data_IF_890491069161
#
_entry.id   IF_890491069161
#
_cell.length_a   1.000
_cell.length_b   1.000
_cell.length_c   1.000
_cell.angle_alpha   90.00
_cell.angle_beta   90.00
_cell.angle_gamma   90.00
#
_symmetry.space_group_name_H-M   'P 1'
#
loop_
_entity.id
_entity.type
_entity.pdbx_description
1 polymer ?
#
# COMPACT_ATOMS: atom_id res chain seq x y z
N UNK A 1 -27.49 -34.38 2.73
CA UNK A 1 -27.56 -33.84 0.85
C UNK A 1 -28.04 -34.96 0.29
N UNK A 2 -26.97 -36.15 0.32
CA UNK A 2 -28.42 -37.37 0.20
C UNK A 2 -29.45 -37.58 0.46
N UNK A 3 -29.85 -37.59 1.35
CA UNK A 3 -31.22 -37.39 2.00
C UNK A 3 -32.31 -36.07 1.60
N UNK A 4 -31.73 -35.40 0.41
CA UNK A 4 -32.42 -34.61 -0.44
C UNK A 4 -32.64 -32.78 0.28
N UNK A 5 -31.39 -32.54 0.84
CA UNK A 5 -31.27 -31.71 1.31
C UNK A 5 -31.03 -30.06 0.53
N UNK A 6 -31.59 -29.14 0.95
CA UNK A 6 -31.79 -28.15 0.11
C UNK A 6 -30.45 -27.10 0.11
N UNK A 7 -29.24 -27.21 -0.95
CA UNK A 7 -28.02 -26.89 -0.96
C UNK A 7 -28.30 -25.09 -1.64
N UNK A 8 -29.49 -24.64 -1.60
CA UNK A 8 -29.95 -23.20 -2.08
C UNK A 8 -30.52 -22.47 -0.98
N UNK A 9 -30.88 -23.34 0.16
CA UNK A 9 -31.80 -22.81 1.20
C UNK A 9 -31.28 -21.95 2.15
N UNK A 10 -31.86 -21.24 2.51
CA UNK A 10 -31.54 -19.46 3.13
C UNK A 10 -32.18 -19.65 4.41
N UNK A 11 -31.66 -18.54 5.37
CA UNK A 11 -32.25 -18.08 6.80
C UNK A 11 -32.46 -17.11 6.66
N UNK A 12 -33.09 -15.96 7.79
CA UNK A 12 -34.08 -15.46 7.90
C UNK A 12 -33.01 -13.96 7.30
N UNK A 13 -32.26 -13.79 7.43
CA UNK A 13 -30.83 -13.02 7.13
C UNK A 13 -30.40 -13.19 5.32
N UNK A 14 -31.14 -14.36 4.62
CA UNK A 14 -30.68 -14.48 3.63
C UNK A 14 -29.07 -14.91 3.56
N UNK A 15 -28.69 -15.69 4.08
CA UNK A 15 -27.52 -16.24 4.46
C UNK A 15 -27.95 -17.70 3.74
N UNK A 16 -27.11 -18.42 3.11
CA UNK A 16 -27.34 -19.73 2.93
C UNK A 16 -25.54 -20.43 3.33
N UNK A 17 -25.88 -21.75 3.35
CA UNK A 17 -24.96 -23.13 3.54
C UNK A 17 -24.07 -22.78 3.06
N UNK A 18 -23.35 -22.16 2.41
CA UNK A 18 -22.04 -21.88 1.85
C UNK A 18 -21.05 -20.66 2.36
N UNK A 19 -22.07 -19.66 2.43
CA UNK A 19 -21.32 -18.86 3.61
C UNK A 19 -20.95 -19.09 4.89
N UNK A 20 -21.99 -20.20 5.72
CA UNK A 20 -21.84 -20.47 6.54
C UNK A 20 -20.49 -21.29 7.11
N UNK A 21 -20.96 -22.46 5.66
CA UNK A 21 -19.01 -23.07 5.64
C UNK A 21 -17.92 -22.85 5.32
N UNK A 22 -17.38 -21.56 4.60
CA UNK A 22 -16.73 -20.82 3.95
C UNK A 22 -16.30 -19.81 5.45
N UNK A 23 -17.16 -18.78 5.79
CA UNK A 23 -16.95 -18.20 7.06
C UNK A 23 -16.65 -19.09 8.15
N UNK A 24 -16.70 -20.41 8.52
CA UNK A 24 -16.20 -21.67 9.32
C UNK A 24 -15.09 -22.20 8.98
N UNK A 25 -14.28 -21.49 7.80
CA UNK A 25 -13.14 -22.19 7.54
C UNK A 25 -13.18 -23.73 7.29
N UNK A 26 -13.80 -24.41 6.72
CA UNK A 26 -14.51 -26.03 6.75
C UNK A 26 -14.89 -26.14 5.57
N UNK A 27 -13.43 -26.56 5.16
CA UNK A 27 -13.07 -26.90 3.48
C UNK A 27 -13.82 -27.99 3.38
N UNK A 28 -13.54 -29.64 3.77
CA UNK A 28 -14.51 -30.23 3.69
C UNK A 28 -15.97 -30.66 3.32
N UNK A 29 -16.63 -29.12 3.97
CA UNK A 29 -17.68 -28.79 4.06
C UNK A 29 -17.92 -28.04 2.52
N UNK A 30 -16.95 -27.10 2.14
CA UNK A 30 -16.95 -26.00 1.09
C UNK A 30 -16.97 -27.17 -0.46
N UNK A 31 -15.86 -27.84 -0.15
CA UNK A 31 -16.02 -29.31 -0.98
C UNK A 31 -16.93 -30.21 -1.27
N UNK A 32 -17.71 -30.60 -0.20
CA UNK A 32 -19.54 -31.44 -0.37
C UNK A 32 -20.12 -30.31 -0.58
N UNK A 33 -20.24 -29.11 -0.93
CA UNK A 33 -21.16 -28.80 -1.26
C UNK A 33 -21.13 -28.21 -2.67
N UNK A 34 -19.94 -27.95 -3.18
CA UNK A 34 -19.17 -27.58 -4.41
C UNK A 34 -19.58 -29.47 -5.24
N UNK A 35 -19.11 -30.05 -4.85
CA UNK A 35 -19.27 -31.52 -5.35
C UNK A 35 -20.48 -32.11 -5.70
N UNK A 36 -21.66 -31.12 -4.64
CA UNK A 36 -23.41 -31.75 -4.80
C UNK A 36 -23.83 -30.56 -6.03
N UNK A 37 -23.36 -29.49 -6.00
CA UNK A 37 -23.93 -28.68 -7.09
C UNK A 37 -23.54 -29.03 -8.60
N UNK A 38 -21.77 -29.64 -8.74
CA UNK A 38 -21.54 -29.91 -9.99
C UNK A 38 -22.89 -31.50 -10.49
N UNK A 39 -23.29 -32.60 -9.35
CA UNK A 39 -24.10 -33.86 -9.79
C UNK A 39 -25.26 -33.24 -9.65
N UNK A 40 -25.68 -32.26 -9.21
CA UNK A 40 -26.74 -31.92 -8.84
C UNK A 40 -27.18 -30.78 -10.62
N UNK A 41 -26.25 -30.25 -11.17
CA UNK A 41 -26.41 -29.92 -12.84
C UNK A 41 -26.08 -30.94 -13.95
N UNK A 42 -25.11 -31.18 -13.53
CA UNK A 42 -24.97 -32.92 -14.38
C UNK A 42 -26.47 -33.80 -14.61
N UNK A 43 -26.44 -34.15 -13.44
CA UNK A 43 -28.13 -35.00 -13.42
C UNK A 43 -29.36 -34.14 -14.11
N UNK A 44 -29.48 -32.57 -14.30
CA UNK A 44 -30.13 -31.99 -14.48
C UNK A 44 -30.07 -31.57 -16.31
N UNK A 45 -28.79 -31.60 -16.74
CA UNK A 45 -28.36 -31.69 -18.11
C UNK A 45 -29.06 -33.18 -18.56
N UNK A 46 -28.92 -34.08 -18.23
CA UNK A 46 -29.18 -35.39 -18.73
C UNK A 46 -31.25 -35.59 -18.49
N UNK A 47 -31.13 -34.94 -17.88
CA UNK A 47 -33.13 -35.08 -17.40
C UNK A 47 -33.52 -33.32 -18.60
N UNK A 48 -32.66 -32.57 -19.02
CA UNK A 48 -33.39 -32.09 -20.27
C UNK A 48 -32.88 -32.53 -21.70
N UNK A 49 -31.90 -33.45 -21.81
CA UNK A 49 -31.49 -34.22 -23.08
C UNK A 49 -32.75 -35.19 -23.21
N UNK A 50 -32.68 -36.03 -22.41
CA UNK A 50 -33.69 -36.88 -22.38
C UNK A 50 -35.17 -36.94 -22.24
N UNK A 51 -35.63 -35.37 -21.84
CA UNK A 51 -36.93 -34.98 -22.10
C UNK A 51 -37.46 -33.78 -23.46
N UNK A 52 -35.73 -33.44 -24.19
CA UNK A 52 -35.77 -33.57 -25.74
C UNK A 52 -36.35 -34.18 -26.18
N UNK A 53 -35.74 -35.36 -26.26
CA UNK A 53 -36.52 -36.31 -26.79
C UNK A 53 -37.77 -37.46 -26.94
N UNK A 54 -38.36 -37.02 -25.52
CA UNK A 54 -39.30 -37.56 -25.54
C UNK A 54 -40.47 -36.44 -25.94
N UNK A 55 -40.24 -35.22 -25.94
CA UNK A 55 -40.99 -34.73 -27.08
C UNK A 55 -40.81 -34.30 -28.45
N UNK A 56 -39.90 -35.07 -29.22
CA UNK A 56 -39.90 -35.31 -30.79
C UNK A 56 -40.72 -36.78 -30.74
N UNK A 57 -41.17 -37.37 -29.66
CA UNK A 57 -41.70 -38.42 -30.09
C UNK A 57 -43.60 -38.72 -29.45
N UNK A 58 -43.92 -37.50 -29.70
CA UNK A 58 -45.11 -37.50 -29.55
C UNK A 58 -45.84 -36.63 -30.30
N UNK A 59 -47.28 -36.72 -31.96
CA UNK A 59 -47.44 -35.90 -32.14
C UNK A 59 -48.83 -35.79 -31.99
N UNK A 60 -49.42 -34.56 -31.83
CA UNK A 60 -50.79 -34.15 -31.40
C UNK A 60 -51.79 -33.46 -32.36
N UNK A 61 -52.26 -33.16 -32.73
CA UNK A 61 -52.97 -32.79 -33.73
C UNK A 61 -53.79 -31.39 -33.21
N UNK A 62 -53.34 -30.31 -34.20
CA UNK A 62 -54.15 -29.23 -34.03
C UNK A 62 -55.46 -28.90 -34.28
N UNK A 63 -56.65 -28.44 -33.66
CA UNK A 63 -57.89 -27.80 -34.51
C UNK A 63 -58.03 -26.73 -33.13
N UNK A 64 -58.38 -25.59 -33.86
CA UNK A 64 -59.36 -24.35 -33.33
C UNK A 64 -60.33 -24.35 -33.61
N UNK A 65 -61.64 -23.73 -33.20
CA UNK A 65 -62.78 -22.75 -33.61
C UNK A 65 -63.76 -23.32 -33.49
N UNK A 66 -64.96 -23.70 -32.85
CA UNK A 66 -65.89 -22.91 -33.08
C UNK A 66 -67.27 -22.91 -32.43
N UNK A 67 -67.67 -21.88 -32.09
CA UNK A 67 -69.79 -21.47 -31.89
C UNK A 67 -70.13 -21.87 -30.80
N UNK A 68 -70.84 -21.31 -29.81
CA UNK A 68 -71.93 -20.36 -29.40
C UNK A 68 -72.97 -21.26 -29.50
N UNK A 69 -74.09 -21.41 -28.33
CA UNK A 69 -75.38 -21.62 -28.18
C UNK A 69 -76.19 -20.55 -27.02
N UNK A 70 -77.05 -20.10 -26.94
CA UNK A 70 -78.10 -19.19 -26.20
C UNK A 70 -79.67 -19.91 -25.81
N UNK A 71 -79.82 -20.19 -24.85
CA UNK A 71 -81.02 -20.05 -24.06
C UNK A 71 -81.35 -19.73 -22.56
N UNK A 72 -81.94 -18.71 -22.04
CA UNK A 72 -83.52 -18.77 -21.78
C UNK A 72 -84.25 -19.62 -20.58
N UNK A 73 -84.49 -19.26 -19.80
CA UNK A 73 -84.63 -17.84 -18.98
C UNK A 73 -85.21 -17.99 -17.35
N UNK A 74 -85.07 -17.29 -16.74
CA UNK A 74 -86.69 -16.20 -16.56
C UNK A 74 -87.02 -17.11 -14.75
N UNK A 75 -87.65 -16.37 -14.04
CA UNK A 75 -87.54 -14.60 -13.98
C UNK A 75 -87.95 -14.41 -12.39
N UNK A 76 -87.53 -13.13 -12.21
CA UNK A 76 -88.37 -11.75 -11.10
C UNK A 76 -87.93 -11.73 -9.98
N UNK A 77 -88.77 -11.45 -8.75
CA UNK A 77 -88.71 -9.85 -9.10
C UNK A 77 -88.77 -8.97 -7.91
N UNK A 78 -88.85 -7.74 -7.66
CA UNK A 78 -89.17 -6.34 -8.17
C UNK A 78 -88.78 -5.32 -7.47
N UNK A 79 -88.30 -3.98 -7.41
CA UNK A 79 -88.01 -2.93 -7.23
C UNK A 79 -87.25 -3.00 -6.17
N UNK A 80 -86.76 -1.63 -4.99
CA UNK A 80 -86.75 0.20 -5.25
C UNK A 80 -85.44 0.32 -4.65
N UNK A 81 -84.78 1.07 -4.69
CA UNK A 81 -85.33 2.38 -5.87
C UNK A 81 -84.68 3.82 -5.49
N UNK A 82 -83.10 4.43 -5.11
CA UNK A 82 -82.93 6.05 -4.19
C UNK A 82 -82.12 5.43 -2.85
N UNK A 83 -81.50 5.87 -2.46
CA UNK A 83 -80.41 7.04 -2.99
C UNK A 83 -79.38 7.81 -1.62
N UNK A 84 -78.46 8.27 -2.14
CA UNK A 84 -77.42 9.44 -1.60
C UNK A 84 -76.81 8.65 -0.18
N UNK A 85 -75.21 8.43 -0.47
CA UNK A 85 -74.36 8.97 -0.23
C UNK A 85 -74.20 9.01 2.18
N UNK A 86 -73.49 8.55 2.58
CA UNK A 86 -71.99 8.72 2.53
C UNK A 86 -71.16 7.71 3.03
N UNK A 87 -69.22 7.46 2.57
CA UNK A 87 -68.37 6.96 3.39
C UNK A 87 -68.46 6.04 3.82
N UNK A 88 -67.93 4.51 3.27
CA UNK A 88 -66.58 3.92 3.49
C UNK A 88 -65.88 3.72 2.69
N UNK A 89 -64.18 3.48 2.25
CA UNK A 89 -63.53 3.52 1.01
C UNK A 89 -62.76 2.50 1.13
N UNK A 90 -62.95 1.56 1.38
CA UNK A 90 -62.48 0.38 0.66
C UNK A 90 -62.46 -0.26 -0.71
N UNK A 91 -61.34 0.24 -0.87
CA UNK A 91 -61.00 -0.19 -2.22
C UNK A 91 -60.77 -1.25 -3.21
N UNK A 92 -62.12 -1.70 -3.33
CA UNK A 92 -61.96 -3.18 -3.89
C UNK A 92 -61.02 -3.40 -5.46
N UNK A 93 -59.93 -3.89 -5.36
CA UNK A 93 -59.01 -4.12 -6.71
C UNK A 93 -60.02 -5.25 -8.25
N UNK A 94 -59.90 -4.93 -8.98
CA UNK A 94 -60.99 -5.17 -9.87
C UNK A 94 -60.04 -6.56 -10.16
N UNK A 95 -60.77 -7.36 -10.87
CA UNK A 95 -60.80 -9.06 -11.20
C UNK A 95 -59.22 -8.95 -12.13
N UNK A 96 -59.32 -7.56 -13.51
CA UNK A 96 -58.43 -7.49 -14.53
C UNK A 96 -56.72 -7.14 -13.30
N UNK A 97 -57.05 -6.35 -12.79
CA UNK A 97 -55.76 -6.03 -11.85
C UNK A 97 -55.56 -7.01 -10.82
N UNK A 98 -56.24 -8.04 -10.59
CA UNK A 98 -55.95 -9.83 -9.97
C UNK A 98 -55.37 -9.88 -10.80
N UNK A 99 -55.54 -10.41 -11.81
CA UNK A 99 -55.18 -11.67 -13.00
C UNK A 99 -53.50 -10.75 -13.13
N UNK A 100 -53.67 -9.19 -13.27
CA UNK A 100 -52.58 -8.60 -13.92
C UNK A 100 -51.34 -8.38 -12.73
N UNK A 101 -52.08 -8.58 -11.12
CA UNK A 101 -51.12 -8.53 -10.11
C UNK A 101 -50.61 -10.00 -10.15
N UNK A 102 -51.02 -11.13 -10.60
CA UNK A 102 -51.04 -12.27 -10.35
C UNK A 102 -49.87 -12.72 -11.86
N UNK A 103 -50.30 -12.06 -12.82
CA UNK A 103 -49.30 -12.79 -13.56
C UNK A 103 -48.11 -11.80 -13.17
N UNK A 104 -48.03 -10.18 -12.71
CA UNK A 104 -46.99 -10.15 -12.49
C UNK A 104 -45.99 -10.88 -11.48
N UNK A 105 -46.70 -11.71 -10.85
CA UNK A 105 -46.27 -12.26 -9.44
C UNK A 105 -45.47 -13.94 -10.32
N UNK A 106 -46.19 -14.23 -11.26
CA UNK A 106 -45.65 -15.27 -11.95
C UNK A 106 -44.87 -15.45 -13.06
N UNK A 107 -44.98 -13.70 -13.06
CA UNK A 107 -43.61 -13.06 -14.31
C UNK A 107 -42.31 -13.01 -13.00
N UNK A 108 -42.60 -12.38 -12.09
CA UNK A 108 -41.44 -12.42 -11.31
C UNK A 108 -40.88 -13.61 -10.58
N UNK A 109 -41.92 -14.69 -10.36
CA UNK A 109 -41.38 -16.07 -10.45
C UNK A 109 -40.64 -16.74 -11.22
N UNK A 110 -41.08 -16.30 -12.55
CA UNK A 110 -40.59 -17.50 -13.77
C UNK A 110 -39.16 -16.62 -13.52
N UNK A 111 -38.80 -15.14 -13.74
CA UNK A 111 -37.73 -14.55 -13.84
C UNK A 111 -36.89 -14.69 -12.45
N UNK A 112 -37.26 -15.00 -11.69
CA UNK A 112 -36.67 -15.47 -10.63
C UNK A 112 -35.91 -17.16 -10.62
N UNK A 113 -37.01 -18.23 -11.14
CA UNK A 113 -37.04 -19.29 -11.64
C UNK A 113 -35.67 -19.39 -12.62
N UNK A 114 -35.68 -18.34 -13.68
CA UNK A 114 -34.68 -18.18 -14.38
C UNK A 114 -33.08 -17.83 -14.61
N UNK A 115 -33.18 -16.81 -13.20
CA UNK A 115 -31.62 -16.78 -12.08
C UNK A 115 -31.31 -17.86 -11.60
N UNK A 116 -32.36 -18.24 -10.92
CA UNK A 116 -32.23 -19.48 -10.37
C UNK A 116 -31.89 -21.13 -10.87
N UNK A 117 -32.05 -20.83 -12.03
CA UNK A 117 -31.53 -21.59 -13.30
C UNK A 117 -30.26 -21.39 -13.92
N UNK A 118 -29.50 -20.59 -14.03
CA UNK A 118 -28.18 -20.39 -14.13
C UNK A 118 -27.00 -19.63 -13.17
N UNK A 119 -27.30 -19.40 -12.06
CA UNK A 119 -26.63 -18.80 -10.87
C UNK A 119 -25.65 -20.17 -10.41
N UNK A 120 -24.64 -19.36 -9.98
CA UNK A 120 -23.52 -21.00 -9.34
C UNK A 120 -23.78 -20.20 -7.81
N UNK A 121 -23.49 -21.30 -7.20
CA UNK A 121 -23.47 -21.62 -5.46
C UNK A 121 -22.30 -19.78 -4.92
N UNK A 122 -21.34 -19.66 -5.87
CA UNK A 122 -20.22 -18.27 -5.04
C UNK A 122 -20.85 -17.12 -5.33
N UNK A 123 -21.54 -17.21 -6.26
CA UNK A 123 -22.85 -15.89 -6.57
C UNK A 123 -23.86 -15.54 -5.46
N UNK A 124 -24.15 -16.22 -4.73
CA UNK A 124 -25.27 -16.12 -3.79
C UNK A 124 -24.99 -15.17 -3.00
N UNK A 125 -25.83 -14.04 -2.83
CA UNK A 125 -25.63 -12.42 -2.37
C UNK A 125 -26.65 -13.16 -0.79
N UNK A 126 -26.46 -12.41 -0.19
CA UNK A 126 -27.39 -12.47 1.27
C UNK A 126 -27.99 -11.15 1.32
N UNK A 127 -28.33 -10.55 2.72
CA UNK A 127 -29.10 -9.21 2.69
C UNK A 127 -28.68 -8.14 2.55
N UNK A 128 -26.67 -8.34 2.68
CA UNK A 128 -26.64 -6.95 2.54
C UNK A 128 -25.78 -6.76 1.17
N UNK A 129 -25.54 -7.60 0.27
CA UNK A 129 -25.10 -8.10 -0.89
C UNK A 129 -23.85 -9.19 -0.60
N UNK A 130 -23.56 -9.57 0.28
CA UNK A 130 -21.93 -9.92 0.63
C UNK A 130 -22.11 -11.45 -0.35
N UNK A 131 -21.58 -11.89 -0.94
CA UNK A 131 -21.60 -13.00 -1.47
C UNK A 131 -20.65 -14.47 -0.80
N UNK A 132 -21.03 -15.75 -0.17
CA UNK A 132 -20.16 -16.77 0.67
C UNK A 132 -19.02 -16.40 0.72
N UNK A 133 -18.41 -15.73 -0.15
CA UNK A 133 -17.18 -15.66 -0.45
C UNK A 133 -16.12 -14.49 0.34
N UNK A 134 -17.34 -13.41 0.45
CA UNK A 134 -17.44 -12.03 1.46
C UNK A 134 -17.19 -12.58 3.10
N UNK A 135 -18.36 -13.19 3.16
CA UNK A 135 -18.69 -14.42 4.65
C UNK A 135 -17.35 -14.76 5.19
N UNK A 136 -16.19 -15.41 4.41
CA UNK A 136 -15.33 -16.02 4.34
C UNK A 136 -14.33 -15.07 5.12
N UNK A 137 -14.29 -13.97 5.21
CA UNK A 137 -12.96 -13.57 5.41
C UNK A 137 -13.70 -12.24 6.22
N UNK A 138 -14.73 -11.84 6.39
CA UNK A 138 -15.91 -10.92 7.39
C UNK A 138 -15.57 -11.96 8.63
N UNK A 139 -16.03 -12.78 8.66
CA UNK A 139 -15.99 -13.51 10.28
C UNK A 139 -14.88 -13.57 11.00
N UNK A 140 -13.32 -12.84 10.18
CA UNK A 140 -12.43 -12.85 10.66
C UNK A 140 -11.68 -11.45 10.95
N UNK A 141 -12.99 -10.81 10.99
CA UNK A 141 -12.30 -9.17 11.35
C UNK A 141 -13.08 -8.04 10.83
N UNK A 142 -14.32 -8.18 11.80
CA UNK A 142 -15.50 -7.34 11.53
C UNK A 142 -15.87 -5.56 11.32
N UNK A 143 -14.32 -5.38 11.79
CA UNK A 143 -13.93 -3.97 11.57
C UNK A 143 -12.99 -3.79 10.38
N UNK A 144 -12.81 -4.75 9.41
CA UNK A 144 -11.73 -4.18 8.48
C UNK A 144 -13.35 -4.06 7.11
N UNK A 145 -14.37 -4.53 6.71
CA UNK A 145 -14.98 -4.30 5.88
C UNK A 145 -15.53 -3.25 5.16
N UNK A 146 -15.49 -2.36 6.09
CA UNK A 146 -16.05 -0.90 6.02
C UNK A 146 -16.19 -0.13 4.55
N UNK A 147 -16.83 -0.25 3.86
CA UNK A 147 -16.88 0.24 2.52
C UNK A 147 -15.85 0.27 1.43
N UNK A 148 -14.88 -0.88 1.48
CA UNK A 148 -14.00 -0.75 0.48
C UNK A 148 -14.36 -1.47 -0.74
N UNK A 149 -14.66 -1.54 -1.80
CA UNK A 149 -15.07 -2.07 -3.30
C UNK A 149 -13.95 -3.62 -3.54
N UNK A 150 -13.45 -3.92 -2.38
CA UNK A 150 -12.65 -5.29 -2.59
C UNK A 150 -13.50 -6.55 -3.19
N UNK A 151 -13.12 -7.42 -3.91
CA UNK A 151 -13.45 -8.67 -4.70
C UNK A 151 -12.89 -9.63 -3.00
N UNK A 152 -13.59 -10.64 -3.08
CA UNK A 152 -13.45 -11.55 -2.37
C UNK A 152 -12.46 -12.34 -2.50
N UNK A 153 -11.67 -12.09 -3.58
CA UNK A 153 -10.56 -12.84 -4.13
C UNK A 153 -8.97 -11.24 -3.18
N UNK A 154 -9.33 -10.40 -3.08
CA UNK A 154 -8.70 -9.35 -2.68
C UNK A 154 -8.59 -9.94 -0.85
N UNK A 155 -9.37 -10.01 -0.83
CA UNK A 155 -10.36 -10.12 0.93
C UNK A 155 -9.12 -12.20 1.75
N UNK A 156 -9.05 -13.04 0.36
CA UNK A 156 -8.84 -14.03 0.97
C UNK A 156 -6.81 -14.06 0.63
N UNK A 157 -6.58 -12.91 -0.21
CA UNK A 157 -5.61 -12.56 -0.50
C UNK A 157 -4.60 -11.29 0.75
N UNK A 158 -5.69 -11.19 2.08
CA UNK A 158 -5.38 -10.33 2.84
C UNK A 158 -5.20 -11.43 4.17
N UNK A 159 -6.10 -12.34 4.24
CA UNK A 159 -5.59 -13.38 5.00
C UNK A 159 -4.96 -14.67 4.83
N UNK A 160 -4.00 -15.15 3.72
CA UNK A 160 -2.72 -15.85 3.36
C UNK A 160 -4.16 -17.49 2.63
N UNK A 161 -5.34 -17.07 2.64
CA UNK A 161 -5.92 -18.38 2.49
C UNK A 161 -5.57 -18.87 1.18
N UNK A 162 -4.64 -19.54 0.64
CA UNK A 162 -4.19 -20.08 -0.68
C UNK A 162 -5.47 -21.10 -1.58
N UNK A 163 -5.98 -21.73 -0.58
CA UNK A 163 -7.15 -22.94 -1.26
C UNK A 163 -8.28 -21.98 -1.48
N UNK A 164 -9.11 -21.02 -0.78
CA UNK A 164 -10.17 -20.25 -1.39
C UNK A 164 -9.65 -19.40 -2.85
N UNK A 165 -8.81 -18.78 -2.73
CA UNK A 165 -8.18 -18.39 -3.91
C UNK A 165 -7.80 -18.84 -5.05
N UNK A 166 -7.38 -20.63 -5.49
CA UNK A 166 -7.51 -21.42 -6.25
C UNK A 166 -8.76 -21.51 -6.29
N UNK A 167 -9.68 -22.16 -5.33
CA UNK A 167 -10.77 -22.24 -5.87
C UNK A 167 -11.78 -21.34 -6.87
N UNK A 168 -11.35 -19.89 -6.35
CA UNK A 168 -11.73 -19.08 -6.54
C UNK A 168 -11.75 -18.69 -8.36
N UNK A 169 -10.31 -18.63 -8.06
CA UNK A 169 -9.36 -18.25 -9.55
C UNK A 169 -9.84 -19.86 -10.64
N UNK A 170 -10.21 -20.83 -10.18
CA UNK A 170 -10.36 -21.99 -11.27
C UNK A 170 -11.98 -22.21 -11.27
N UNK A 171 -12.79 -21.89 -10.70
CA UNK A 171 -14.18 -21.70 -10.22
C UNK A 171 -14.53 -20.82 -11.83
N UNK A 172 -14.16 -19.86 -12.30
CA UNK A 172 -14.50 -18.89 -13.30
C UNK A 172 -13.11 -18.80 -13.97
N UNK A 173 -12.77 -19.43 -15.10
CA UNK A 173 -11.52 -19.42 -15.80
C UNK A 173 -11.75 -18.12 -17.01
N UNK A 174 -13.10 -17.84 -16.87
CA UNK A 174 -13.52 -16.52 -17.49
C UNK A 174 -13.16 -14.99 -17.47
N UNK A 175 -13.56 -15.26 -15.72
CA UNK A 175 -13.62 -14.42 -15.27
C UNK A 175 -12.32 -14.04 -14.48
N UNK A 176 -11.34 -15.16 -14.82
CA UNK A 176 -10.08 -15.04 -14.09
C UNK A 176 -8.89 -13.95 -14.53
N UNK A 177 -8.54 -13.78 -15.65
CA UNK A 177 -8.44 -12.65 -16.21
C UNK A 177 -8.76 -11.32 -15.36
N UNK A 178 -9.76 -10.91 -15.14
CA UNK A 178 -10.04 -9.38 -15.03
C UNK A 178 -9.61 -10.13 -13.41
N UNK A 179 -10.25 -10.37 -12.58
CA UNK A 179 -10.70 -10.71 -10.98
C UNK A 179 -8.52 -10.75 -10.73
N UNK A 180 -7.86 -10.97 -11.51
CA UNK A 180 -5.93 -10.85 -11.07
C UNK A 180 -5.95 -9.10 -11.57
N UNK A 181 -7.03 -8.13 -12.29
CA UNK A 181 -6.30 -6.78 -11.90
C UNK A 181 -7.26 -6.24 -11.61
N UNK A 182 -8.88 -6.50 -11.33
CA UNK A 182 -9.45 -5.49 -10.76
C UNK A 182 -9.16 -5.00 -9.92
N UNK A 183 -8.79 -4.06 -9.01
CA UNK A 183 -8.27 -3.29 -8.34
C UNK A 183 -9.25 -2.84 -7.47
N UNK A 184 -9.32 -3.15 -6.03
CA UNK A 184 -9.91 -2.61 -4.77
C UNK A 184 -10.38 -0.57 -4.99
N UNK A 185 -10.64 -0.45 -3.77
CA UNK A 185 -11.22 0.84 -3.80
C UNK A 185 -10.11 1.82 -3.39
N UNK A 186 -8.93 1.36 -3.15
CA UNK A 186 -7.58 1.87 -2.70
C UNK A 186 -6.59 1.64 -4.36
N UNK A 187 -7.01 1.37 -4.88
CA UNK A 187 -5.88 0.91 -6.20
C UNK A 187 -5.33 -0.43 -5.84
N UNK A 188 -5.07 -1.37 -5.12
CA UNK A 188 -4.60 -2.15 -4.80
C UNK A 188 -5.50 -3.42 -5.43
N UNK A 189 -4.90 -4.62 -6.40
CA UNK A 189 -5.01 -5.74 -6.78
C UNK A 189 -4.90 -6.84 -5.90
N UNK A 190 -5.09 -7.82 -6.22
CA UNK A 190 -4.89 -8.77 -5.32
C UNK A 190 -3.48 -9.37 -5.03
N UNK A 191 -2.32 -9.19 -5.93
CA UNK A 191 -1.14 -8.95 -5.98
C UNK A 191 -0.40 -8.48 -5.03
N UNK A 192 -1.23 -6.80 -4.98
CA UNK A 192 -0.41 -5.88 -4.30
C UNK A 192 -0.64 -6.23 -2.72
N UNK A 193 -2.27 -6.73 -2.23
CA UNK A 193 -2.41 -7.67 -0.96
C UNK A 193 -1.78 -8.28 -0.70
N UNK A 194 -1.77 -9.47 -1.31
CA UNK A 194 -0.32 -10.68 -0.83
C UNK A 194 1.08 -10.42 -0.95
N UNK A 195 1.23 -9.01 -1.50
CA UNK A 195 3.07 -8.01 -1.18
C UNK A 195 3.03 -7.42 -0.05
N UNK A 196 1.48 -6.78 0.04
CA UNK A 196 1.45 -6.14 1.77
C UNK A 196 1.93 -6.70 2.53
N UNK A 197 1.18 -8.11 2.79
CA UNK A 197 0.85 -9.13 3.76
C UNK A 197 1.89 -9.97 3.93
N UNK A 198 3.20 -9.58 3.09
CA UNK A 198 4.37 -10.21 3.01
C UNK A 198 3.95 -12.05 2.80
N UNK A 199 3.01 -12.49 1.85
CA UNK A 199 2.53 -13.91 1.42
C UNK A 199 3.44 -14.54 0.25
N UNK A 200 4.53 -14.53 1.01
CA UNK A 200 5.41 -15.40 -0.53
C UNK A 200 5.10 -16.44 -1.02
N UNK A 201 4.33 -17.33 -0.62
CA UNK A 201 3.47 -18.59 -1.35
C UNK A 201 2.08 -18.11 -2.22
N UNK A 202 1.44 -16.99 -1.82
CA UNK A 202 0.16 -16.46 -2.57
C UNK A 202 0.78 -15.43 -3.41
N UNK A 203 2.29 -15.15 -3.24
CA UNK A 203 2.53 -13.78 -4.69
C UNK A 203 2.61 -15.20 -5.38
N UNK A 204 3.68 -16.07 -5.40
CA UNK A 204 4.34 -16.93 -6.54
C UNK A 204 3.16 -17.57 -7.33
N UNK A 205 1.90 -18.04 -6.15
CA UNK A 205 0.63 -18.44 -7.31
C UNK A 205 -0.42 -17.73 -7.69
N UNK A 206 0.12 -16.47 -7.46
CA UNK A 206 -0.71 -15.04 -7.76
C UNK A 206 -0.33 -14.58 -9.69
N UNK A 207 1.27 -15.26 -9.61
CA UNK A 207 2.19 -14.47 -10.63
C UNK A 207 2.07 -15.97 -11.60
N UNK A 208 2.38 -17.16 -11.22
CA UNK A 208 2.05 -18.12 -11.96
C UNK A 208 0.54 -18.25 -12.68
N UNK A 209 -0.81 -17.89 -11.67
CA UNK A 209 -2.10 -17.72 -12.46
C UNK A 209 -2.42 -16.33 -13.59
N UNK A 210 -1.32 -15.84 -13.33
CA UNK A 210 -1.38 -14.47 -14.53
C UNK A 210 -1.25 -12.97 -13.93
N UNK A 211 -1.26 -12.94 -12.92
CA UNK A 211 -1.10 -11.47 -12.11
C UNK A 211 -0.26 -10.87 -12.58
N UNK A 212 -0.13 -9.22 -13.25
CA UNK A 212 0.22 -8.84 -13.61
C UNK A 212 1.46 -8.24 -12.63
N UNK A 213 2.65 -8.12 -12.62
CA UNK A 213 3.85 -7.80 -12.04
C UNK A 213 3.87 -6.05 -12.27
N UNK A 214 3.45 -5.43 -12.58
CA UNK A 214 3.77 -3.85 -13.09
C UNK A 214 2.51 -3.04 -13.09
N UNK A 215 1.61 -3.86 -12.99
CA UNK A 215 0.33 -2.88 -12.27
C UNK A 215 0.18 -1.79 -11.07
N UNK A 216 0.04 -1.10 -11.22
CA UNK A 216 0.17 0.24 -9.59
C UNK A 216 -1.50 0.44 -9.34
N UNK A 217 -1.32 0.77 -8.18
CA UNK A 217 -2.22 1.63 -6.96
C UNK A 217 -2.52 2.90 -7.57
N UNK A 218 -3.09 3.61 -7.22
CA UNK A 218 -4.06 5.11 -7.54
C UNK A 218 -2.76 6.05 -7.21
N UNK A 219 -1.83 5.78 -6.65
CA UNK A 219 -0.60 6.25 -6.14
C UNK A 219 0.76 5.97 -6.61
N UNK A 220 0.63 5.24 -7.99
CA UNK A 220 1.42 5.00 -8.80
C UNK A 220 2.82 3.45 -8.15
N UNK A 221 1.98 2.98 -6.91
CA UNK A 221 3.24 1.65 -6.61
C UNK A 221 3.11 0.35 -7.62
N UNK A 222 4.02 -0.04 -7.79
CA UNK A 222 3.41 -1.81 -8.12
C UNK A 222 3.76 -2.91 -6.52
N UNK A 223 3.22 -3.85 -7.16
CA UNK A 223 3.19 -4.60 -5.45
C UNK A 223 4.52 -4.69 -5.13
N UNK A 224 6.05 -4.73 -5.70
CA UNK A 224 7.21 -4.46 -5.75
C UNK A 224 7.27 -3.30 -4.72
N UNK A 225 7.32 -1.82 -4.40
CA UNK A 225 7.26 -0.78 -4.18
C UNK A 225 7.05 -0.73 -2.88
N UNK A 226 5.41 -1.62 -3.13
CA UNK A 226 4.58 -1.56 -2.09
C UNK A 226 4.75 -2.39 -1.00
N UNK A 227 4.87 -3.44 -1.50
CA UNK A 227 5.73 -4.72 -0.28
C UNK A 227 7.03 -3.93 0.22
N UNK A 228 8.17 -3.26 -0.40
CA UNK A 228 8.58 -2.46 0.28
C UNK A 228 9.05 -1.88 0.81
N UNK A 229 8.27 -0.75 0.70
CA UNK A 229 7.46 0.44 1.71
C UNK A 229 7.04 -0.17 3.16
N UNK A 230 6.20 -1.20 3.26
CA UNK A 230 5.54 -2.13 4.14
C UNK A 230 6.45 -2.92 4.88
N UNK A 231 8.01 -3.17 4.29
CA UNK A 231 8.91 -4.26 5.31
C UNK A 231 8.56 -5.67 4.76
N UNK A 232 7.59 -6.23 3.79
CA UNK A 232 7.40 -7.29 3.36
C UNK A 232 8.63 -7.95 2.24
N UNK A 233 9.46 -8.41 3.12
CA UNK A 233 10.96 -8.38 2.54
C UNK A 233 10.59 -9.95 1.76
N UNK A 234 9.81 -10.87 2.06
CA UNK A 234 9.77 -12.22 1.57
C UNK A 234 9.01 -12.04 0.23
N UNK A 235 7.92 -11.68 0.44
CA UNK A 235 7.23 -11.14 -0.84
C UNK A 235 8.54 -9.82 -2.10
N UNK A 236 9.01 -9.10 -1.62
CA UNK A 236 9.76 -8.78 -1.92
C UNK A 236 10.78 -9.24 -3.32
N UNK A 237 11.41 -10.20 -2.28
CA UNK A 237 12.46 -11.19 -2.63
C UNK A 237 11.81 -11.98 -3.81
N UNK A 238 10.76 -12.75 -3.68
CA UNK A 238 9.85 -13.65 -4.27
C UNK A 238 9.26 -12.96 -5.53
N UNK A 239 8.75 -11.62 -5.66
CA UNK A 239 8.52 -10.35 -7.13
C UNK A 239 10.06 -10.38 -7.64
N UNK A 240 11.63 -10.09 -6.84
CA UNK A 240 12.10 -10.01 -8.00
C UNK A 240 12.52 -11.57 -8.80
N UNK A 241 12.25 -12.19 -8.05
CA UNK A 241 12.92 -13.60 -8.51
C UNK A 241 12.08 -14.22 -10.07
N UNK A 242 10.25 -13.56 -9.71
CA UNK A 242 9.16 -13.65 -10.96
C UNK A 242 9.25 -12.97 -11.86
N UNK A 243 10.65 -11.48 -11.43
CA UNK A 243 10.79 -10.84 -12.98
C UNK A 243 10.57 -9.40 -12.72
N UNK A 244 9.44 -9.11 -11.61
CA UNK A 244 9.15 -7.59 -11.21
C UNK A 244 10.45 -6.70 -11.20
N UNK A 245 10.35 -5.36 -11.70
CA UNK A 245 10.97 -4.35 -12.24
C UNK A 245 11.45 -3.58 -11.01
N UNK A 246 12.91 -3.80 -10.44
CA UNK A 246 13.54 -2.95 -9.52
C UNK A 246 13.55 -1.47 -9.91
N UNK A 247 13.59 -1.33 -11.32
CA UNK A 247 13.56 0.43 -11.83
C UNK A 247 11.92 0.61 -11.60
N UNK A 248 11.19 0.29 -11.08
CA UNK A 248 10.12 1.22 -11.00
C UNK A 248 10.17 1.94 -9.99
N UNK A 249 9.00 3.34 -9.93
CA UNK A 249 9.17 4.79 -9.04
C UNK A 249 7.92 4.88 -8.55
N UNK A 250 7.72 5.50 -7.68
CA UNK A 250 6.63 6.21 -7.18
C UNK A 250 6.25 7.30 -7.72
N UNK A 251 5.04 7.45 -7.11
CA UNK A 251 5.00 9.53 -7.55
C UNK A 251 5.97 10.86 -7.12
N UNK A 252 6.83 10.51 -5.84
CA UNK A 252 7.31 10.91 -5.43
C UNK A 252 8.93 10.88 -5.75
N UNK A 253 8.75 9.69 -7.35
CA UNK A 253 10.34 9.70 -7.91
C UNK A 253 11.29 8.53 -6.92
N UNK A 254 10.55 7.84 -6.30
CA UNK A 254 11.26 7.08 -5.46
C UNK A 254 11.32 5.32 -5.91
N UNK A 255 12.78 4.99 -6.28
CA UNK A 255 12.37 3.47 -6.26
C UNK A 255 12.67 2.78 -5.29
N UNK A 256 12.62 1.59 -5.51
CA UNK A 256 12.69 0.22 -4.68
C UNK A 256 13.90 0.47 -3.23
N UNK A 257 15.32 1.42 -3.32
CA UNK A 257 16.21 1.52 -2.60
C UNK A 257 16.07 2.37 -1.47
N UNK A 258 15.19 2.96 -1.92
CA UNK A 258 14.53 4.75 -1.13
C UNK A 258 13.87 3.95 -0.50
N UNK A 259 12.50 3.02 -1.03
CA UNK A 259 11.75 3.01 -0.21
C UNK A 259 11.98 1.33 0.88
N UNK A 260 12.93 0.59 0.78
CA UNK A 260 13.43 -0.14 1.78
C UNK A 260 14.46 0.68 3.06
N UNK A 261 14.32 2.10 3.03
CA UNK A 261 15.30 2.71 3.95
C UNK A 261 14.19 3.27 4.76
N UNK A 262 12.78 3.23 4.10
CA UNK A 262 11.27 4.09 5.10
C UNK A 262 11.22 2.85 6.01
N UNK A 263 11.27 1.88 5.74
CA UNK A 263 10.90 0.50 7.16
C UNK A 263 12.25 0.34 7.60
N UNK A 264 11.85 0.20 8.93
CA UNK A 264 12.92 -0.02 10.30
C UNK A 264 13.29 -1.59 9.86
N UNK A 265 13.92 -2.50 9.28
CA UNK A 265 14.64 -3.45 8.81
C UNK A 265 15.91 -4.19 8.09
N UNK A 266 16.05 -4.93 8.13
CA UNK A 266 17.46 -5.64 7.17
C UNK A 266 17.08 -5.46 5.81
N UNK A 267 16.09 -5.02 5.33
CA UNK A 267 15.50 -5.28 3.88
C UNK A 267 16.73 -4.97 2.94
N UNK A 268 17.31 -3.60 3.24
CA UNK A 268 19.12 -4.03 2.47
C UNK A 268 19.73 -5.17 2.16
N UNK A 269 19.80 -5.49 3.00
CA UNK A 269 20.83 -6.80 3.34
C UNK A 269 19.49 -8.11 2.93
N UNK A 270 18.40 -8.13 2.56
CA UNK A 270 17.91 -9.41 2.27
C UNK A 270 16.85 -8.99 0.78
N UNK A 271 16.79 -7.88 0.76
CA UNK A 271 16.22 -8.02 -0.96
C UNK A 271 17.05 -7.49 -1.95
N UNK A 272 18.01 -6.79 -1.54
CA UNK A 272 18.94 -6.28 -2.93
C UNK A 272 19.88 -6.93 -3.01
N UNK A 273 20.41 -8.12 -2.85
CA UNK A 273 21.30 -9.15 -3.04
C UNK A 273 20.61 -9.98 -4.21
N UNK A 274 18.86 -9.97 -4.42
CA UNK A 274 18.44 -10.43 -5.58
C UNK A 274 18.27 -9.33 -6.93
N UNK A 275 18.74 -8.45 -6.57
CA UNK A 275 19.33 -7.52 -7.90
C UNK A 275 20.34 -7.53 -8.44
N UNK A 276 20.86 -8.29 -9.65
CA UNK A 276 21.56 -8.96 -9.50
C UNK A 276 22.69 -8.17 -10.67
N UNK A 277 21.96 -6.85 -11.07
CA UNK A 277 22.69 -6.08 -11.83
C UNK A 277 23.49 -5.22 -11.46
N UNK A 278 24.82 -4.91 -11.46
CA UNK A 278 25.88 -4.37 -10.92
C UNK A 278 25.32 -2.65 -11.20
N UNK A 279 24.84 -2.91 -12.47
CA UNK A 279 25.12 -0.86 -13.05
C UNK A 279 23.45 -1.07 -13.21
N UNK A 280 22.78 -1.09 -12.68
CA UNK A 280 21.35 -0.79 -12.53
C UNK A 280 20.81 -0.68 -10.58
N UNK A 281 21.88 -1.63 -9.72
CA UNK A 281 22.15 -0.80 -8.89
C UNK A 281 23.00 0.41 -8.47
N UNK A 282 23.72 0.38 -9.28
CA UNK A 282 24.68 1.94 -9.54
C UNK A 282 23.80 3.07 -9.69
N UNK A 283 23.22 2.84 -10.54
CA UNK A 283 21.75 3.90 -10.79
C UNK A 283 20.84 3.93 -9.43
N UNK A 284 20.10 2.76 -9.28
CA UNK A 284 19.11 3.27 -8.12
C UNK A 284 19.87 4.34 -6.98
N UNK A 285 20.87 3.41 -6.74
CA UNK A 285 21.70 4.23 -5.44
C UNK A 285 22.03 5.08 -5.52
N UNK A 286 22.10 6.36 -6.69
CA UNK A 286 22.54 7.36 -7.43
C UNK A 286 21.55 8.17 -7.75
N UNK A 287 20.22 7.24 -7.85
CA UNK A 287 18.72 8.40 -8.32
C UNK A 287 18.35 9.15 -7.30
N UNK A 288 17.44 10.23 -7.47
CA UNK A 288 16.74 11.24 -6.53
C UNK A 288 15.50 11.01 -6.78
N UNK A 289 14.50 11.56 -5.62
CA UNK A 289 13.66 11.46 -5.11
C UNK A 289 13.03 12.72 -5.64
N UNK A 290 11.76 13.50 -5.29
CA UNK A 290 11.42 14.79 -5.99
C UNK A 290 12.01 15.57 -4.95
N UNK A 291 12.31 15.37 -3.64
CA UNK A 291 13.32 16.18 -2.36
C UNK A 291 14.92 16.42 -3.28
N UNK A 292 15.07 15.72 -4.16
CA UNK A 292 16.58 15.70 -4.48
C UNK A 292 17.46 14.59 -3.48
N UNK A 293 16.69 14.06 -2.59
CA UNK A 293 17.46 12.73 -2.16
C UNK A 293 17.83 11.68 -2.41
N UNK A 294 18.80 10.84 -2.58
CA UNK A 294 19.48 9.86 -2.80
C UNK A 294 19.26 8.66 -1.29
N UNK A 295 18.95 7.44 -1.79
CA UNK A 295 18.99 6.65 -0.73
C UNK A 295 20.20 6.64 0.06
N UNK A 296 20.98 7.05 -0.34
CA UNK A 296 22.47 7.62 0.51
C UNK A 296 21.97 8.29 1.75
N UNK A 297 21.23 9.57 1.42
CA UNK A 297 20.73 10.86 2.08
C UNK A 297 19.81 10.14 3.50
N UNK A 298 18.56 9.07 2.94
CA UNK A 298 17.64 8.53 3.73
C UNK A 298 18.48 7.22 4.59
N UNK A 299 19.75 6.90 4.14
CA UNK A 299 20.42 5.52 5.20
C UNK A 299 21.13 6.58 6.22
N UNK A 300 22.01 7.56 5.96
CA UNK A 300 22.35 8.04 7.15
C UNK A 300 21.57 9.39 7.87
N UNK A 301 20.51 9.57 7.58
CA UNK A 301 19.02 10.19 8.15
C UNK A 301 18.53 9.23 9.21
N UNK A 302 18.52 7.91 8.75
CA UNK A 302 18.23 6.59 9.75
C UNK A 302 19.25 6.23 10.73
N UNK A 303 20.64 6.62 10.54
CA UNK A 303 21.59 6.04 11.11
C UNK A 303 22.06 4.64 10.78
N UNK A 304 21.64 4.05 9.73
CA UNK A 304 21.61 2.25 8.94
C UNK A 304 23.29 2.18 8.40
N UNK A 305 24.01 2.22 9.35
CA UNK A 305 25.19 1.81 8.96
C UNK A 305 25.11 0.43 8.26
N UNK A 306 24.78 -0.54 7.99
CA UNK A 306 24.69 -1.66 7.07
C UNK A 306 24.57 -0.70 5.82
N UNK A 307 23.11 -0.75 5.39
CA UNK A 307 22.67 0.12 4.16
C UNK A 307 23.99 1.49 3.74
N UNK A 308 24.64 2.23 4.54
CA UNK A 308 25.03 3.27 4.00
C UNK A 308 26.33 2.92 3.94
N UNK A 309 27.14 1.22 4.50
CA UNK A 309 28.31 0.39 3.97
C UNK A 309 28.07 -0.12 2.68
N UNK A 310 26.95 -1.05 2.44
CA UNK A 310 26.92 -1.45 1.56
C UNK A 310 26.69 -0.10 0.12
N UNK A 311 25.39 0.63 -0.03
CA UNK A 311 25.75 2.04 -0.70
C UNK A 311 26.70 2.19 -0.90
N UNK A 312 27.61 2.92 -0.48
CA UNK A 312 29.36 3.37 -0.69
C UNK A 312 30.07 2.61 -1.22
N UNK A 313 30.20 1.03 -0.95
CA UNK A 313 31.08 0.03 -1.35
C UNK A 313 30.37 -0.02 -3.00
N UNK A 314 29.39 -0.01 -3.05
CA UNK A 314 28.45 -0.37 -4.43
C UNK A 314 28.38 1.24 -5.52
N UNK A 315 28.75 2.29 -4.98
CA UNK A 315 29.41 3.14 -6.02
C UNK A 315 28.29 4.29 -5.65
N UNK A 316 27.31 4.63 -4.64
CA UNK A 316 26.67 5.67 -4.34
C UNK A 316 27.72 6.87 -3.79
N UNK A 317 27.39 8.02 -4.31
CA UNK A 317 28.05 9.43 -4.44
C UNK A 317 27.66 10.06 -2.80
N UNK A 318 28.54 10.06 -1.89
CA UNK A 318 28.86 10.97 -1.26
C UNK A 318 28.48 12.38 -1.18
N UNK A 319 29.09 12.47 -2.48
CA UNK A 319 28.78 14.54 -3.20
C UNK A 319 27.23 14.70 -3.52
N UNK A 320 26.61 13.68 -3.69
CA UNK A 320 25.42 13.99 -3.99
C UNK A 320 24.24 15.26 -3.09
N UNK A 321 23.55 16.18 -4.00
CA UNK A 321 23.38 17.62 -3.16
C UNK A 321 21.91 16.91 -3.93
N UNK A 322 20.79 17.31 -2.39
CA UNK A 322 19.24 17.24 -2.18
C UNK A 322 19.17 18.86 -2.99
N UNK A 323 17.66 19.13 -2.86
CA UNK A 323 17.35 20.57 -2.80
C UNK A 323 17.49 21.64 -2.24
N UNK A 324 18.37 21.37 -0.87
CA UNK A 324 18.76 22.04 -0.09
C UNK A 324 20.20 21.96 0.25
N UNK A 325 20.86 21.59 -0.72
CA UNK A 325 22.21 21.56 -1.29
C UNK A 325 22.44 21.22 0.10
N UNK A 326 21.98 19.94 0.75
CA UNK A 326 22.54 19.53 1.80
C UNK A 326 23.52 17.76 1.09
N UNK A 327 24.94 17.46 1.82
CA UNK A 327 24.87 15.97 1.50
C UNK A 327 24.52 15.11 2.16
N UNK A 328 24.70 13.90 2.56
CA UNK A 328 24.98 12.78 2.92
C UNK A 328 25.28 12.62 4.48
N UNK A 329 26.80 13.74 4.19
CA UNK A 329 27.19 13.41 5.12
C UNK A 329 26.77 15.07 6.34
N UNK A 330 25.91 15.99 5.83
CA UNK A 330 25.36 16.88 6.47
C UNK A 330 24.14 16.32 6.96
N UNK A 331 23.20 15.49 5.82
CA UNK A 331 22.67 14.48 6.92
C UNK A 331 22.44 13.65 7.98
N UNK A 332 23.36 12.86 8.19
CA UNK A 332 24.29 12.09 8.97
C UNK A 332 24.78 13.35 10.44
N UNK A 333 25.38 14.80 9.70
CA UNK A 333 25.93 15.45 10.90
C UNK A 333 24.36 16.38 11.71
N UNK A 334 23.45 16.25 10.75
CA UNK A 334 22.35 16.87 11.80
C UNK A 334 21.42 16.04 12.30
N UNK A 335 21.50 14.86 12.36
CA UNK A 335 20.85 13.70 12.95
C UNK A 335 22.04 12.78 13.97
N UNK A 336 23.06 13.56 13.88
CA UNK A 336 23.88 12.96 15.26
C UNK A 336 24.48 11.81 14.89
N UNK A 337 24.97 11.35 13.81
CA UNK A 337 24.64 9.46 13.19
C UNK A 337 26.79 9.47 13.15
N UNK A 338 27.06 9.28 14.30
CA UNK A 338 29.02 9.14 14.33
C UNK A 338 29.18 7.84 13.07
N UNK A 339 28.94 7.21 13.37
CA UNK A 339 29.24 5.93 12.81
C UNK A 339 28.98 5.74 11.25
N UNK A 340 27.84 6.44 10.68
CA UNK A 340 27.89 7.08 9.55
C UNK A 340 28.55 8.49 8.83
N UNK A 341 28.63 9.31 9.81
CA UNK A 341 30.09 10.05 9.76
C UNK A 341 30.83 9.05 9.03
N UNK A 342 31.53 8.55 10.20
CA UNK A 342 32.60 7.74 9.98
C UNK A 342 32.62 6.96 8.99
N UNK A 343 31.67 5.84 8.56
CA UNK A 343 31.98 5.10 7.30
C UNK A 343 31.92 6.27 5.94
N UNK A 344 31.43 7.20 6.01
CA UNK A 344 31.68 8.44 5.00
C UNK A 344 32.91 8.99 4.81
N UNK A 345 33.64 9.06 5.56
CA UNK A 345 35.08 10.14 5.94
C UNK A 345 36.16 8.73 5.90
N UNK A 346 36.00 7.33 5.40
CA UNK A 346 36.44 6.66 5.18
C UNK A 346 36.51 6.58 3.57
N UNK A 347 35.81 7.29 2.91
CA UNK A 347 35.40 7.18 1.47
C UNK A 347 36.94 8.51 0.81
N UNK A 348 37.44 9.17 -0.31
CA UNK A 348 37.60 9.99 -1.01
C UNK A 348 36.25 10.78 -1.22
N UNK A 349 35.64 10.45 -1.40
CA UNK A 349 34.22 11.18 -1.66
C UNK A 349 33.42 11.69 -0.45
N UNK A 350 33.64 10.93 0.93
CA UNK A 350 33.15 11.93 2.39
C UNK A 350 34.15 12.98 2.45
N UNK A 351 35.04 12.52 2.48
CA UNK A 351 36.45 13.64 2.87
C UNK A 351 36.34 14.85 1.87
N UNK A 352 35.95 14.61 0.46
CA UNK A 352 35.26 16.02 -0.22
C UNK A 352 33.84 16.65 0.22
N UNK A 353 32.95 15.60 0.45
CA UNK A 353 31.82 16.35 1.17
C UNK A 353 31.99 16.91 2.41
N UNK A 354 32.61 16.39 2.83
CA UNK A 354 33.26 17.19 4.63
C UNK A 354 33.71 19.17 3.88
N UNK A 355 33.84 19.19 2.79
CA UNK A 355 34.07 20.93 2.29
C UNK A 355 33.43 21.04 1.55
N UNK A 356 32.38 20.58 1.36
CA UNK A 356 31.07 20.85 0.11
C UNK A 356 29.99 21.47 1.02
N UNK A 357 30.02 23.20 0.67
CA UNK A 357 28.77 23.65 1.24
C UNK A 357 27.49 23.37 1.21
N UNK A 358 26.41 23.95 2.04
CA UNK A 358 24.79 24.01 1.87
C UNK A 358 24.01 25.09 0.63
N UNK A 359 23.19 25.19 0.68
CA UNK A 359 22.73 26.47 -0.04
C UNK A 359 22.47 27.70 1.28
N UNK A 360 23.30 27.00 2.53
CA UNK A 360 23.72 28.39 3.44
C UNK A 360 24.70 28.77 3.51
N UNK A 361 25.50 28.01 3.23
CA UNK A 361 27.43 28.04 2.86
C UNK A 361 27.80 27.45 4.61
N UNK A 362 26.99 26.86 5.18
CA UNK A 362 27.00 25.85 5.99
C UNK A 362 27.76 24.41 5.86
N UNK A 363 28.32 24.20 6.30
CA UNK A 363 28.95 22.61 6.13
C UNK A 363 28.55 21.34 6.90
N UNK A 364 28.92 20.18 7.03
CA UNK A 364 28.95 19.36 7.61
C UNK A 364 28.85 19.64 9.45
N UNK A 365 30.27 20.03 9.72
CA UNK A 365 30.45 20.87 11.29
C UNK A 365 29.87 21.77 11.57
N UNK A 366 29.53 22.75 10.51
CA UNK A 366 28.56 24.21 11.08
C UNK A 366 26.93 23.08 11.66
N UNK A 367 26.82 22.27 10.78
CA UNK A 367 25.63 21.34 11.10
C UNK A 367 25.59 20.93 12.51
N UNK A 368 26.56 19.81 12.22
CA UNK A 368 26.70 19.52 13.66
C UNK A 368 26.79 20.21 14.92
N UNK A 369 27.47 21.36 14.71
CA UNK A 369 27.89 22.14 15.46
C UNK A 369 26.40 22.71 16.44
N UNK A 370 25.53 23.32 15.44
CA UNK A 370 24.51 24.04 15.66
C UNK A 370 23.27 22.82 16.65
N UNK A 371 23.40 21.79 15.67
CA UNK A 371 22.58 20.48 16.81
C UNK A 371 22.97 19.94 17.95
N UNK A 372 24.27 20.35 18.16
CA UNK A 372 25.02 19.92 19.29
C UNK A 372 25.64 18.73 19.55
N UNK A 373 25.56 17.84 18.49
CA UNK A 373 26.40 16.29 18.44
C UNK A 373 27.92 16.84 18.80
N UNK A 374 28.49 16.86 19.68
CA UNK A 374 29.36 16.54 20.26
C UNK A 374 30.84 15.78 19.34
N UNK A 375 30.70 14.44 19.46
CA UNK A 375 31.23 13.06 19.06
C UNK A 375 31.42 13.58 17.57
N UNK A 376 30.37 13.84 17.00
CA UNK A 376 30.83 14.22 15.60
C UNK A 376 31.46 15.10 15.01
N UNK A 377 31.53 16.54 15.82
CA UNK A 377 31.98 17.73 16.26
C UNK A 377 33.99 17.22 16.28
N UNK A 378 34.03 16.43 17.03
CA UNK A 378 35.79 15.22 17.31
C UNK A 378 35.66 15.04 16.33
N UNK A 379 35.28 14.21 15.87
CA UNK A 379 35.58 13.17 14.38
C UNK A 379 35.79 14.06 13.20
N UNK A 380 35.04 15.48 13.20
CA UNK A 380 35.44 16.52 11.93
C UNK A 380 36.39 16.80 11.84
N UNK A 381 36.84 17.52 13.25
CA UNK A 381 37.82 17.98 13.48
C UNK A 381 39.53 17.42 13.76
N UNK A 382 38.98 15.83 13.75
CA UNK A 382 40.40 14.34 13.82
C UNK A 382 40.63 14.26 12.40
N UNK A 383 39.65 14.25 11.71
CA UNK A 383 39.42 13.73 10.66
C UNK A 383 39.87 15.16 9.51
N UNK A 384 40.29 16.33 10.01
CA UNK A 384 41.28 17.75 9.87
C UNK A 384 40.20 18.24 8.23
N UNK A 385 38.95 18.71 8.59
CA UNK A 385 37.94 19.76 8.53
C UNK A 385 38.53 20.63 8.20
N UNK A 386 38.56 20.94 6.72
CA UNK A 386 40.05 22.17 6.69
C UNK A 386 39.31 23.54 6.07
N UNK A 387 39.28 24.21 7.31
CA UNK A 387 38.29 25.22 7.38
C UNK A 387 39.03 26.37 6.23
N UNK A 388 37.79 27.26 5.32
CA UNK A 388 38.63 27.81 3.99
C UNK A 388 37.70 28.75 3.91
N UNK A 389 38.53 30.05 3.38
CA UNK A 389 37.77 31.39 2.70
C UNK A 389 37.68 31.19 1.34
N UNK A 390 38.33 31.00 0.25
CA UNK A 390 38.73 30.27 -1.07
C UNK A 390 39.19 29.41 -1.77
N UNK A 391 39.12 28.80 -2.83
CA UNK A 391 40.52 27.48 -2.98
C UNK A 391 41.70 28.13 -4.06
N UNK A 392 42.94 28.19 -3.49
CA UNK A 392 43.95 28.03 -4.32
C UNK A 392 45.23 27.39 -3.39
N UNK A 393 45.70 26.78 -4.62
CA UNK A 393 47.56 26.19 -4.16
C UNK A 393 47.64 25.86 -2.24
N UNK A 394 47.77 24.64 -2.09
CA UNK A 394 48.00 23.72 -1.40
C UNK A 394 49.63 23.48 -0.64
N UNK A 395 49.73 24.52 0.04
CA UNK A 395 50.97 24.71 0.32
C UNK A 395 51.56 25.39 1.98
N UNK A 396 51.69 24.73 2.66
CA UNK A 396 52.37 25.24 4.04
C UNK A 396 51.72 26.13 4.48
N UNK A 397 50.69 26.41 5.76
CA UNK A 397 50.59 27.37 6.45
C UNK A 397 49.71 26.25 8.02
N UNK A 398 50.23 26.22 8.95
CA UNK A 398 49.89 25.86 10.39
C UNK A 398 47.87 25.61 10.21
N UNK A 399 47.15 24.83 10.53
CA UNK A 399 45.96 24.87 9.47
C UNK A 399 45.52 25.61 11.68
N UNK A 400 45.06 27.19 11.57
CA UNK A 400 44.28 27.62 12.20
C UNK A 400 42.78 27.74 11.64
N UNK A 401 41.75 26.89 12.80
CA UNK A 401 40.36 26.73 11.85
C UNK A 401 39.55 27.94 11.78
N UNK A 402 39.56 28.67 10.65
CA UNK A 402 38.55 29.27 10.13
C UNK A 402 37.47 29.85 8.91
N UNK A 403 36.44 29.50 9.38
CA UNK A 403 35.18 29.20 8.45
C UNK A 403 34.12 29.94 8.53
N UNK A 404 33.69 30.30 7.25
CA UNK A 404 32.48 31.32 7.16
C UNK A 404 31.39 30.66 6.09
N UNK A 405 30.52 30.27 6.82
CA UNK A 405 28.87 30.23 6.02
C UNK A 405 28.65 31.61 5.25
N UNK A 406 27.95 32.20 4.52
CA UNK A 406 27.54 32.71 3.76
C UNK A 406 27.17 34.06 4.31
N UNK A 407 26.62 33.83 5.80
CA UNK A 407 26.50 35.05 6.48
C UNK A 407 27.90 35.09 7.60
N UNK A 408 28.94 34.74 6.76
CA UNK A 408 30.39 34.64 7.67
C UNK A 408 30.32 33.95 9.00
N UNK A 409 28.96 33.32 9.32
CA UNK A 409 29.33 32.47 10.83
C UNK A 409 30.11 31.18 11.03
N UNK A 410 31.24 31.65 11.81
CA UNK A 410 32.43 30.41 12.09
C UNK A 410 31.84 29.76 13.22
N UNK A 411 31.85 28.23 13.13
CA UNK A 411 31.60 27.27 13.90
C UNK A 411 31.09 28.05 15.79
N UNK A 412 32.11 28.92 16.23
CA UNK A 412 32.11 28.77 17.25
C UNK A 412 30.42 30.37 17.57
N UNK A 413 30.54 30.84 16.31
CA UNK A 413 29.14 31.37 16.96
C UNK A 413 28.16 30.45 16.64
N UNK A 414 27.72 29.32 15.91
CA UNK A 414 26.75 28.49 15.58
C UNK A 414 26.36 27.72 16.83
N UNK A 415 27.53 27.22 18.00
CA UNK A 415 28.01 26.85 19.37
C UNK A 415 27.30 27.97 20.11
N UNK A 416 27.53 29.24 20.27
CA UNK A 416 27.18 30.02 20.70
C UNK A 416 25.89 30.48 20.72
N UNK A 417 25.85 30.67 19.90
CA UNK A 417 24.15 31.03 19.64
C UNK A 417 23.12 29.87 19.76
N UNK A 418 23.35 28.69 19.76
CA UNK A 418 22.71 27.65 20.22
C UNK A 418 22.48 26.90 21.60
N UNK A 419 23.66 27.40 22.42
CA UNK A 419 24.12 27.47 23.73
C UNK A 419 24.73 25.85 24.09
N UNK A 420 25.30 25.61 23.24
CA UNK A 420 26.03 23.77 23.20
C UNK A 420 27.53 24.32 23.91
N UNK A 421 27.35 24.53 25.02
CA UNK A 421 28.43 24.72 25.91
C UNK A 421 30.04 23.59 25.76
N UNK A 422 29.58 22.23 25.77
CA UNK A 422 30.30 21.51 25.57
C UNK A 422 30.97 21.41 24.01
N UNK A 423 30.45 21.54 22.84
CA UNK A 423 30.22 21.98 21.63
C UNK A 423 31.38 23.11 21.55
N UNK A 424 31.01 24.06 22.22
CA UNK A 424 32.25 25.51 22.46
C UNK A 424 33.12 24.99 23.11
N UNK A 425 33.46 24.29 24.17
CA UNK A 425 34.66 23.86 25.08
C UNK A 425 35.64 23.28 23.95
N UNK A 426 34.94 22.27 23.15
CA UNK A 426 35.63 21.42 22.21
C UNK A 426 35.92 22.25 21.32
N UNK A 427 35.49 23.18 20.38
CA UNK A 427 35.78 23.88 19.65
C UNK A 427 36.86 25.43 20.39
N UNK A 428 37.01 25.56 21.40
CA UNK A 428 37.65 26.64 21.91
C UNK A 428 39.36 25.74 22.76
N UNK A 429 39.38 24.40 22.85
CA UNK A 429 40.45 23.81 23.26
C UNK A 429 41.26 23.55 21.89
N UNK A 430 40.04 23.17 20.73
CA UNK A 430 40.81 22.92 19.67
C UNK A 430 41.41 23.99 18.79
N UNK A 431 41.77 25.23 19.16
CA UNK A 431 42.18 26.56 18.79
C UNK A 431 41.43 27.31 18.02
N UNK A 432 40.14 27.17 17.41
CA UNK A 432 39.79 27.90 17.03
C UNK A 432 39.33 29.56 16.88
N UNK A 433 39.55 29.81 15.55
CA UNK A 433 40.45 31.22 15.51
C UNK A 433 38.96 32.51 16.20
N UNK A 434 39.31 33.71 16.82
CA UNK A 434 38.05 34.42 17.07
C UNK A 434 37.89 35.52 15.85
N UNK A 435 37.23 35.04 14.80
CA UNK A 435 36.79 35.81 13.43
C UNK A 435 35.72 36.69 13.57
N UNK A 436 35.27 37.54 13.79
CA UNK A 436 34.09 38.45 13.33
C UNK A 436 33.31 37.61 12.19
N UNK A 437 32.10 37.92 12.67
CA UNK A 437 30.93 37.94 11.21
C UNK A 437 31.13 39.29 10.40
N UNK A 438 30.35 39.07 9.39
CA UNK A 438 29.65 40.28 8.52
C UNK A 438 29.31 41.30 8.84
N UNK A 439 28.67 41.45 10.45
CA UNK A 439 28.39 42.82 11.00
C UNK A 439 29.71 43.76 12.03
N UNK A 440 30.53 42.14 11.87
CA UNK A 440 31.62 43.04 12.99
C UNK A 440 31.58 42.15 13.91
N UNK A 441 30.54 41.16 14.28
CA UNK A 441 30.09 40.51 15.93
C UNK A 441 30.98 39.18 16.23
N UNK A 442 31.07 39.38 17.08
CA UNK A 442 32.25 37.96 17.66
C UNK A 442 30.84 36.79 18.10
N UNK A 443 31.27 35.86 18.00
CA UNK A 443 30.34 34.28 18.78
C UNK A 443 30.06 34.65 20.16
N UNK A 444 31.30 35.95 21.19
CA UNK A 444 30.86 36.22 22.99
C UNK A 444 29.50 37.02 22.76
N UNK A 445 29.31 38.29 21.65
CA UNK A 445 28.19 38.75 21.48
C UNK A 445 26.72 38.06 21.16
N UNK A 446 27.05 37.20 20.59
CA UNK A 446 25.78 36.45 20.24
C UNK A 446 25.34 35.37 21.25
N UNK A 447 26.03 34.83 22.16
CA UNK A 447 26.24 34.07 23.31
C UNK A 447 24.99 35.24 24.90
N UNK A 448 25.83 36.57 24.53
CA UNK A 448 24.96 37.31 25.57
C UNK A 448 23.94 37.92 24.83
N UNK A 449 24.09 38.41 23.75
CA UNK A 449 22.58 38.57 23.33
C UNK A 449 21.18 37.77 23.29
N UNK A 450 21.51 36.46 22.98
CA UNK A 450 20.40 35.02 23.08
C UNK A 450 20.78 34.54 24.72
N UNK A 451 21.17 35.55 25.88
CA UNK A 451 20.99 35.41 27.29
C UNK A 451 21.63 33.84 27.54
N UNK A 452 22.54 32.89 26.79
CA UNK A 452 22.70 31.79 26.58
C UNK A 452 24.22 31.72 28.01
N UNK A 453 23.87 31.43 29.12
CA UNK A 453 24.35 31.85 30.20
C UNK A 453 25.66 30.41 30.60
N UNK A 454 25.37 29.12 30.16
CA UNK A 454 26.39 28.20 30.05
C UNK A 454 27.50 28.18 28.94
N UNK A 455 27.43 28.61 28.01
CA UNK A 455 27.87 29.26 26.64
C UNK A 455 28.93 30.43 27.13
N UNK A 456 28.54 31.27 27.96
CA UNK A 456 28.81 32.51 28.24
C UNK A 456 29.85 32.18 29.77
N UNK A 457 29.55 31.61 30.41
CA UNK A 457 30.84 30.70 31.05
C UNK A 457 31.42 29.90 30.70
N UNK A 458 31.64 29.00 29.70
CA UNK A 458 32.61 28.04 29.19
C UNK A 458 33.36 29.47 28.25
N UNK A 459 33.04 30.56 27.53
CA UNK A 459 33.95 31.84 27.24
C UNK A 459 34.93 32.21 28.55
N UNK A 460 33.98 32.59 29.80
CA UNK A 460 34.62 32.99 30.45
C UNK A 460 35.91 32.55 31.41
N UNK A 461 35.91 30.94 31.00
CA UNK A 461 36.69 30.09 31.60
C UNK A 461 37.73 29.72 30.76
N UNK A 462 37.82 30.17 29.41
CA UNK A 462 39.17 30.18 27.98
C UNK A 462 39.53 31.43 27.79
N UNK A 463 38.99 32.03 28.45
CA UNK A 463 39.49 33.90 27.98
C UNK A 463 41.03 34.34 28.78
#
# INVERSE_FOLDING_TARGET
LENGADIYSRDFECTYPIHVAIANISPNCVRALFAHEESFHAARLEQRETRTQVTALTPTVSRRSLEVEKLRGSSGAVSTGKGANSFDRKRRKSAAEKKLLHLAQTLRRYSRQKLETEQCMIDLVDCEGETPLHAAVTSGDTEMVKNDESTPVHYACIKDDLECVDLMLNARPEEKEAALRMPNKNGYTPLHLAAVYNHEQLVHYLVEKGSPLELTDGNGWTPLLLAAMKGSFRACIQLLRLGANPNAHDVSNRNLVHLLMLFRGPGVRTVLPEVNDETLFKQLVNEKDVFGCTPLHYSTKMGNLGATSAFVLRGASALERDNDRDTPLHTAAHFGRLHTCERLLDTSLGMRAMNSPDALGRLPLHVAVEQGHVEVVKLFLEKGCVFRKHPINLISVSVKFVLLSLSQLTALHYAARANNAQVLECLLTANAAFVPDNDGLYFVTYALQQQNYEATKVIVTHS
#
